data_IF_031786312472
#
_entry.id   IF_031786312472
#
_cell.length_a   1.000
_cell.length_b   1.000
_cell.length_c   1.000
_cell.angle_alpha   90.00
_cell.angle_beta   90.00
_cell.angle_gamma   90.00
#
_symmetry.space_group_name_H-M   'P 1'
#
loop_
_entity.id
_entity.type
_entity.pdbx_description
1 polymer ?
#
# COMPACT_ATOMS: atom_id res chain seq x y z
N UNK A 1 2.28 28.97 10.76
CA UNK A 1 2.96 28.50 11.44
C UNK A 1 3.29 27.54 12.92
N UNK A 2 3.15 28.53 13.60
CA UNK A 2 3.18 27.89 15.18
C UNK A 2 2.39 26.89 15.61
N UNK A 3 0.60 27.34 15.57
CA UNK A 3 -0.46 26.38 15.32
C UNK A 3 -0.17 24.50 15.13
N UNK A 4 0.38 25.05 13.93
CA UNK A 4 0.28 24.00 12.98
C UNK A 4 1.64 22.75 13.75
N UNK A 5 2.48 23.67 14.16
CA UNK A 5 3.61 23.28 14.68
C UNK A 5 3.61 22.26 16.05
N UNK A 6 2.93 22.75 16.79
CA UNK A 6 1.99 22.82 18.13
C UNK A 6 1.36 21.43 18.44
N UNK A 7 -0.03 21.32 16.95
CA UNK A 7 -0.79 20.30 17.14
C UNK A 7 0.20 19.46 16.43
N UNK A 8 1.32 18.88 15.38
CA UNK A 8 2.04 18.12 15.24
C UNK A 8 2.66 17.57 16.26
N UNK A 9 3.54 18.48 17.00
CA UNK A 9 4.25 18.12 18.65
C UNK A 9 3.61 17.48 19.34
N UNK A 10 2.00 17.61 19.84
CA UNK A 10 1.06 17.27 20.54
C UNK A 10 0.93 15.36 20.04
N UNK A 11 0.63 15.34 18.79
CA UNK A 11 0.10 14.26 17.61
C UNK A 11 1.12 13.20 17.97
N UNK A 12 2.63 13.73 17.84
CA UNK A 12 3.92 12.97 18.00
C UNK A 12 3.87 12.40 19.40
N UNK A 13 3.58 13.32 20.36
CA UNK A 13 3.80 12.76 21.98
C UNK A 13 3.00 12.09 22.44
N UNK A 14 1.82 12.11 21.47
CA UNK A 14 0.87 11.00 22.24
C UNK A 14 1.07 9.61 21.70
N UNK A 15 1.42 9.14 22.89
CA UNK A 15 1.88 7.73 22.66
C UNK A 15 0.45 6.82 22.77
N UNK A 16 -0.43 7.52 23.25
CA UNK A 16 -1.34 6.32 23.00
C UNK A 16 -2.37 5.60 21.67
N UNK A 17 -3.46 5.32 21.88
CA UNK A 17 -4.03 4.22 20.65
C UNK A 17 -4.26 5.38 19.85
N UNK A 18 -4.54 6.67 20.09
CA UNK A 18 -5.28 8.09 18.86
C UNK A 18 -4.25 8.26 17.99
N UNK A 19 -3.27 7.57 17.82
CA UNK A 19 -1.86 8.13 16.68
C UNK A 19 -2.05 7.22 15.51
N UNK A 20 -2.76 5.78 15.77
CA UNK A 20 -2.71 5.09 14.49
C UNK A 20 -4.01 5.54 13.86
N UNK A 21 -5.13 5.84 14.42
CA UNK A 21 -6.52 6.52 14.01
C UNK A 21 -6.22 7.64 13.37
N UNK A 22 -5.17 9.04 13.79
CA UNK A 22 -4.82 10.12 13.31
C UNK A 22 -4.00 10.12 12.15
N UNK A 23 -2.87 9.77 12.38
CA UNK A 23 -1.78 9.33 11.60
C UNK A 23 -1.76 8.11 10.85
N UNK A 24 -2.13 7.10 10.80
CA UNK A 24 -2.42 5.59 10.32
C UNK A 24 -1.38 4.80 10.67
N UNK A 25 -1.69 3.61 10.35
CA UNK A 25 -0.01 3.09 10.73
C UNK A 25 0.76 2.64 9.82
N UNK A 26 0.57 3.02 8.49
CA UNK A 26 1.70 2.69 7.55
C UNK A 26 1.86 4.31 6.32
N UNK A 27 2.41 4.50 6.04
CA UNK A 27 2.38 5.37 4.77
C UNK A 27 2.60 5.16 3.40
N UNK A 28 2.00 4.96 2.24
CA UNK A 28 2.19 5.52 1.23
C UNK A 28 2.77 6.19 0.09
N UNK A 29 3.80 6.23 -0.24
CA UNK A 29 4.07 7.61 -1.16
C UNK A 29 4.72 7.10 -3.15
N UNK A 30 4.25 7.77 -3.77
CA UNK A 30 5.00 7.03 -5.20
C UNK A 30 4.72 8.70 -5.85
N UNK A 31 5.87 8.62 -7.07
CA UNK A 31 5.75 9.54 -7.89
C UNK A 31 5.46 8.68 -9.21
N UNK A 32 5.17 7.56 -9.37
CA UNK A 32 5.26 6.97 -10.62
C UNK A 32 4.27 7.35 -11.69
N UNK A 33 3.05 7.69 -11.29
CA UNK A 33 2.36 8.92 -12.17
C UNK A 33 2.97 10.19 -13.18
N UNK A 34 4.23 10.38 -12.65
CA UNK A 34 5.03 11.47 -13.02
C UNK A 34 5.71 10.96 -13.65
N UNK A 35 5.92 9.91 -13.69
CA UNK A 35 7.64 8.87 -14.51
C UNK A 35 8.50 8.69 -13.44
N UNK A 36 8.84 9.46 -12.06
CA UNK A 36 9.58 9.57 -11.05
C UNK A 36 9.76 8.79 -10.24
N UNK A 37 10.43 8.26 -9.70
CA UNK A 37 11.14 7.64 -8.59
C UNK A 37 11.78 8.10 -7.54
N UNK A 38 10.76 7.88 -6.28
CA UNK A 38 10.98 8.16 -4.62
C UNK A 38 11.71 6.98 -3.99
N UNK A 39 12.94 7.06 -3.21
CA UNK A 39 13.32 5.69 -2.68
C UNK A 39 13.18 6.58 -1.38
N UNK A 40 12.71 7.16 -1.25
CA UNK A 40 12.92 7.79 0.32
C UNK A 40 11.74 8.92 0.80
N UNK A 41 10.93 8.54 1.98
CA UNK A 41 10.01 9.94 2.31
C UNK A 41 10.35 9.96 3.58
N UNK A 42 9.82 11.26 4.25
CA UNK A 42 9.70 11.21 5.50
C UNK A 42 8.58 10.98 6.46
N UNK A 43 8.66 10.00 6.96
CA UNK A 43 7.35 9.51 7.59
C UNK A 43 6.74 9.45 8.84
N UNK A 44 6.36 9.62 9.59
CA UNK A 44 5.46 9.75 10.97
C UNK A 44 5.16 8.10 11.48
N UNK A 45 4.99 7.40 10.25
CA UNK A 45 4.51 5.35 10.48
C UNK A 45 5.91 5.10 11.06
N UNK A 46 5.80 3.92 11.81
CA UNK A 46 6.80 2.98 11.42
C UNK A 46 7.17 2.12 10.20
N UNK A 47 6.33 2.07 9.20
CA UNK A 47 6.66 1.48 8.30
C UNK A 47 6.25 2.55 6.82
N UNK A 48 6.80 2.37 5.86
CA UNK A 48 6.46 3.24 4.65
C UNK A 48 6.40 2.33 3.45
N UNK A 49 5.52 2.38 2.11
CA UNK A 49 5.95 1.93 1.20
C UNK A 49 5.99 2.57 0.27
N UNK A 50 6.99 2.66 -0.98
CA UNK A 50 6.95 3.75 -2.47
C UNK A 50 7.33 3.21 -3.40
N UNK A 51 6.95 2.61 -4.33
CA UNK A 51 7.04 2.09 -5.77
C UNK A 51 7.17 3.05 -6.65
N UNK A 52 8.34 2.56 -7.82
CA UNK A 52 8.69 3.24 -8.77
C UNK A 52 8.01 3.02 -10.53
N UNK A 53 7.80 4.09 -11.29
CA UNK A 53 7.18 3.69 -12.23
C UNK A 53 6.87 1.97 -12.70
N UNK A 54 6.17 1.81 -13.75
CA UNK A 54 6.64 -0.32 -14.09
C UNK A 54 6.87 0.37 -15.63
N UNK A 55 8.07 -0.51 -15.39
CA UNK A 55 9.20 -0.49 -16.28
C UNK A 55 8.84 -1.27 -17.88
N UNK A 56 9.13 -0.98 -19.01
CA UNK A 56 9.05 -1.26 -20.57
C UNK A 56 8.68 -2.70 -20.29
N UNK A 57 9.14 -4.10 -19.38
CA UNK A 57 9.21 -5.39 -19.17
C UNK A 57 7.95 -5.99 -18.03
N UNK A 58 7.39 -5.19 -17.60
CA UNK A 58 6.28 -5.49 -16.74
C UNK A 58 6.79 -5.09 -15.02
N UNK A 59 8.17 -4.95 -15.22
CA UNK A 59 8.34 -5.05 -13.25
C UNK A 59 8.14 -3.52 -12.99
N UNK A 60 7.73 -3.55 -11.40
CA UNK A 60 7.87 -2.43 -10.85
C UNK A 60 8.36 -2.48 -9.21
N UNK A 61 9.65 -1.66 -9.45
CA UNK A 61 10.30 -2.23 -7.72
C UNK A 61 9.48 -1.37 -6.81
N UNK A 62 9.11 -2.22 -5.82
CA UNK A 62 8.94 -1.76 -4.42
C UNK A 62 10.02 -1.72 -3.27
N UNK A 63 9.87 -0.34 -2.77
CA UNK A 63 10.96 -0.78 -1.58
C UNK A 63 9.71 -0.25 0.04
N UNK A 64 10.14 -1.16 0.85
CA UNK A 64 9.78 -1.01 2.34
C UNK A 64 10.50 -0.51 2.69
N UNK A 65 10.23 0.82 3.77
CA UNK A 65 11.42 1.34 4.50
C UNK A 65 10.45 0.84 6.14
N UNK A 66 11.43 0.55 7.24
CA UNK A 66 10.57 0.60 8.49
C UNK A 66 11.67 0.91 9.38
N UNK A 67 11.29 1.09 10.32
CA UNK A 67 12.05 1.64 11.79
C UNK A 67 12.27 0.51 12.57
N UNK A 68 13.57 0.45 12.04
CA UNK A 68 14.58 -0.96 12.82
C UNK A 68 14.56 -1.14 14.35
N UNK A 69 13.66 -0.08 15.03
CA UNK A 69 14.04 0.01 16.69
C UNK A 69 12.14 -0.69 17.03
N UNK A 70 11.41 -0.79 16.05
CA UNK A 70 10.66 -1.59 16.19
C UNK A 70 10.43 -2.60 15.59
N UNK A 71 10.97 -3.14 14.59
CA UNK A 71 11.13 -4.43 13.50
C UNK A 71 11.95 -4.64 12.87
N UNK A 72 12.33 -6.26 13.08
CA UNK A 72 13.89 -6.86 12.73
C UNK A 72 13.26 -6.93 10.84
N UNK A 73 14.92 -6.86 10.58
CA UNK A 73 15.03 -7.06 9.33
C UNK A 73 14.53 -8.12 8.19
N UNK A 74 14.68 -9.40 9.15
CA UNK A 74 14.10 -10.46 9.00
C UNK A 74 12.25 -10.50 9.03
N UNK A 75 11.70 -9.70 9.62
CA UNK A 75 10.26 -9.19 9.52
C UNK A 75 10.13 -8.52 7.87
N UNK A 76 11.06 -7.58 8.03
CA UNK A 76 10.55 -7.06 6.75
C UNK A 76 10.74 -7.75 5.47
N UNK A 77 11.87 -8.36 5.19
CA UNK A 77 12.14 -9.57 4.48
C UNK A 77 10.97 -10.40 4.21
N UNK A 78 10.58 -10.67 5.01
CA UNK A 78 9.08 -11.68 5.05
C UNK A 78 8.15 -10.90 4.69
N UNK A 79 7.76 -9.86 5.21
CA UNK A 79 7.04 -8.86 4.50
C UNK A 79 6.62 -8.27 3.39
N UNK A 80 8.19 -8.51 2.75
CA UNK A 80 8.03 -7.99 1.01
C UNK A 80 7.83 -8.92 0.08
N UNK A 81 8.61 -10.42 0.65
CA UNK A 81 8.51 -12.02 -0.22
C UNK A 81 6.71 -11.84 0.10
N UNK A 82 6.13 -11.63 1.21
CA UNK A 82 4.54 -11.56 1.22
C UNK A 82 3.57 -11.03 0.33
N UNK A 83 4.02 -9.86 0.33
CA UNK A 83 3.93 -8.28 -0.63
C UNK A 83 3.72 -8.98 -2.16
N UNK A 84 4.76 -9.33 -2.28
CA UNK A 84 5.22 -9.84 -3.65
C UNK A 84 3.87 -10.71 -4.06
N UNK A 85 4.08 -12.42 -3.67
CA UNK A 85 3.26 -13.14 -4.00
C UNK A 85 1.41 -12.97 -4.02
N UNK A 86 0.99 -11.55 -2.69
CA UNK A 86 0.02 -11.58 -2.86
C UNK A 86 -0.38 -10.49 -3.99
N UNK A 87 0.39 -9.55 -4.46
CA UNK A 87 0.30 -8.74 -5.90
C UNK A 87 0.60 -9.66 -7.09
N UNK A 88 1.42 -10.26 -7.36
CA UNK A 88 1.51 -11.50 -8.40
C UNK A 88 0.41 -12.32 -8.71
N UNK A 89 0.06 -12.80 -7.63
CA UNK A 89 -0.89 -14.22 -7.49
C UNK A 89 -2.11 -14.08 -7.03
N UNK A 90 -2.06 -13.59 -6.16
CA UNK A 90 -3.66 -13.88 -5.33
C UNK A 90 -4.47 -12.29 -6.07
N UNK A 91 -3.97 -11.12 -6.06
CA UNK A 91 -4.88 -9.99 -6.25
C UNK A 91 -4.74 -9.76 -8.13
N UNK A 92 -3.85 -10.69 -9.06
CA UNK A 92 -4.53 -10.73 -10.17
C UNK A 92 -5.36 -11.88 -10.31
N UNK A 93 -5.09 -12.83 -9.44
CA UNK A 93 -6.68 -14.09 -9.57
C UNK A 93 -7.55 -13.50 -9.27
N UNK A 94 -7.76 -12.45 -8.85
CA UNK A 94 -9.12 -11.92 -8.08
C UNK A 94 -9.70 -11.26 -9.19
N UNK A 95 -8.38 -9.76 -9.37
CA UNK A 95 -9.02 -9.19 -11.08
C UNK A 95 -9.56 -9.92 -12.23
N UNK A 96 -8.81 -10.85 -12.20
CA UNK A 96 -9.66 -11.53 -13.55
C UNK A 96 -10.73 -12.67 -13.12
N UNK A 97 -11.12 -13.04 -11.70
CA UNK A 97 -12.11 -13.25 -11.59
C UNK A 97 -13.42 -12.41 -12.24
N UNK A 98 -13.25 -11.16 -11.34
CA UNK A 98 -14.15 -9.70 -11.64
C UNK A 98 -13.83 -9.51 -13.15
N UNK A 99 -13.44 -9.67 -13.65
CA UNK A 99 -13.18 -9.16 -15.13
C UNK A 99 -14.12 -10.18 -15.99
N UNK A 100 -14.43 -11.19 -15.56
CA UNK A 100 -15.50 -12.36 -16.39
C UNK A 100 -16.95 -12.25 -16.12
N UNK A 101 -17.25 -11.80 -17.05
CA UNK A 101 -19.13 -11.23 -17.18
C UNK A 101 -19.67 -12.65 -16.71
N UNK A 102 -20.22 -12.35 -15.80
CA UNK A 102 -21.56 -13.41 -15.28
C UNK A 102 -22.37 -13.57 -16.30
N UNK A 103 -22.01 -14.44 -17.30
CA UNK A 103 -23.06 -15.17 -18.35
C UNK A 103 -24.39 -15.00 -17.68
N UNK A 104 -25.66 -13.93 -17.77
CA UNK A 104 -26.62 -13.68 -18.06
C UNK A 104 -27.20 -14.91 -18.28
N UNK A 105 -28.01 -15.43 -16.77
CA UNK A 105 -28.77 -16.64 -17.27
C UNK A 105 -30.28 -15.87 -18.00
N UNK A 106 -29.97 -16.09 -19.28
CA UNK A 106 -30.74 -15.56 -20.18
C UNK A 106 -32.25 -16.85 -20.31
N UNK A 107 -32.79 -16.67 -19.18
CA UNK A 107 -33.89 -18.02 -19.29
C UNK A 107 -34.86 -17.50 -20.14
N UNK A 108 -35.02 -18.64 -21.32
CA UNK A 108 -35.75 -18.13 -22.52
C UNK A 108 -37.46 -18.44 -21.59
N UNK A 109 -37.61 -16.83 -22.14
CA UNK A 109 -39.33 -17.05 -21.79
C UNK A 109 -39.70 -17.75 -23.22
N UNK A 110 -40.48 -18.89 -22.16
CA UNK A 110 -41.61 -19.70 -23.29
C UNK A 110 -42.99 -19.11 -23.45
N UNK A 111 -43.44 -18.19 -24.02
CA UNK A 111 -44.71 -18.14 -24.05
C UNK A 111 -44.93 -18.73 -25.63
N UNK A 112 -46.31 -19.56 -24.97
CA UNK A 112 -47.26 -20.66 -25.59
C UNK A 112 -48.44 -19.72 -25.60
#
# INVERSE_FOLDING_TARGET
>A
GFLRRAVLRWNLRSVSRKRSTRIGTFSLSTLAGYGASNHFHPTLCTTSISYRPIEADGRCLVTLIADHRVIDGAVVARSLATLEKFLTQDLVHELRSQTEPQATDATPSNAA
#
